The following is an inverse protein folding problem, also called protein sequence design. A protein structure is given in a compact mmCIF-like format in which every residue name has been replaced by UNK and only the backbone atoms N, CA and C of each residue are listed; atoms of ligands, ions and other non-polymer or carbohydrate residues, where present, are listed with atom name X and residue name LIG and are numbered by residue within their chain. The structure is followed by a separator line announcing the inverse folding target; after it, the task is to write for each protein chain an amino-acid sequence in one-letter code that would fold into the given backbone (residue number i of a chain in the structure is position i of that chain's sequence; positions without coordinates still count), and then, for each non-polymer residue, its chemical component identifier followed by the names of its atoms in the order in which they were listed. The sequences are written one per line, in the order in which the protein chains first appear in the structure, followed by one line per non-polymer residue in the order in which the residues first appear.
data_IF_349963226485
#
_entry.id   IF_349963226485
#
_cell.length_a   1.000
_cell.length_b   1.000
_cell.length_c   1.000
_cell.angle_alpha   90.00
_cell.angle_beta   90.00
_cell.angle_gamma   90.00
#
_symmetry.space_group_name_H-M   'P 1'
#
loop_
_entity.id
_entity.type
_entity.pdbx_description
1 polymer ?
#
# COMPACT_ATOMS: atom_id res chain seq x y z
N UNK A 1 -65.30 8.11 -21.92
CA UNK A 1 -64.77 7.40 -23.33
C UNK A 1 -62.86 7.02 -23.04
N UNK A 2 -62.29 5.65 -22.46
CA UNK A 2 -61.41 5.44 -22.48
C UNK A 2 -61.04 4.78 -24.04
N UNK A 3 -59.99 4.81 -24.04
CA UNK A 3 -59.23 3.58 -24.85
C UNK A 3 -57.65 3.16 -24.14
N UNK A 4 -58.08 2.18 -23.91
CA UNK A 4 -56.57 0.89 -23.28
C UNK A 4 -55.71 0.48 -24.30
N UNK A 5 -54.31 0.54 -24.24
CA UNK A 5 -53.22 0.13 -24.72
C UNK A 5 -53.62 -1.55 -24.99
N UNK A 6 -53.39 -2.20 -25.83
CA UNK A 6 -53.13 -3.66 -25.49
C UNK A 6 -51.67 -4.36 -25.53
N UNK A 7 -51.92 -5.69 -24.65
CA UNK A 7 -51.11 -6.25 -23.99
C UNK A 7 -50.01 -6.79 -24.41
N UNK A 8 -49.01 -7.16 -23.32
CA UNK A 8 -47.47 -7.43 -23.19
C UNK A 8 -48.22 -9.37 -23.40
N UNK A 9 -47.65 -10.22 -24.08
CA UNK A 9 -47.95 -11.80 -24.37
C UNK A 9 -46.63 -12.30 -24.78
N UNK A 10 -46.15 -12.92 -24.51
CA UNK A 10 -45.63 -14.35 -24.42
C UNK A 10 -45.17 -14.80 -25.85
N UNK A 11 -43.36 -15.03 -25.83
CA UNK A 11 -42.67 -15.68 -26.87
C UNK A 11 -41.61 -16.23 -26.17
N UNK A 12 -41.88 -17.49 -25.34
CA UNK A 12 -41.09 -18.21 -24.55
C UNK A 12 -40.92 -19.55 -25.59
N UNK A 13 -40.39 -20.31 -26.16
CA UNK A 13 -39.74 -21.64 -26.64
C UNK A 13 -38.36 -21.67 -27.77
N UNK A 14 -37.62 -21.97 -27.39
CA UNK A 14 -36.67 -22.99 -28.09
C UNK A 14 -35.64 -22.68 -29.07
N UNK A 15 -34.66 -22.78 -29.04
CA UNK A 15 -33.40 -23.87 -29.78
C UNK A 15 -32.43 -24.11 -28.92
N UNK A 16 -31.92 -25.88 -29.18
CA UNK A 16 -30.97 -26.43 -28.52
C UNK A 16 -29.45 -25.66 -28.86
N UNK A 17 -28.38 -26.50 -27.80
CA UNK A 17 -27.16 -26.56 -27.85
C UNK A 17 -26.79 -27.55 -28.88
N UNK A 18 -25.35 -27.08 -29.37
CA UNK A 18 -24.18 -28.29 -29.72
C UNK A 18 -22.92 -26.98 -29.70
N UNK A 19 -22.05 -27.03 -28.76
CA UNK A 19 -21.04 -27.97 -28.37
C UNK A 19 -19.93 -27.74 -28.55
N UNK A 20 -18.66 -27.59 -28.45
CA UNK A 20 -16.76 -27.57 -28.38
C UNK A 20 -16.70 -26.19 -28.39
N UNK A 21 -15.29 -25.57 -28.15
CA UNK A 21 -14.95 -26.31 -26.88
C UNK A 21 -13.16 -25.10 -26.86
N UNK A 22 -12.99 -24.36 -26.34
CA UNK A 22 -11.73 -23.73 -25.59
C UNK A 22 -11.66 -23.89 -24.31
N UNK A 23 -10.76 -24.70 -23.78
CA UNK A 23 -10.36 -24.73 -22.30
C UNK A 23 -9.09 -23.72 -22.01
N UNK A 24 -8.89 -23.14 -20.99
CA UNK A 24 -8.05 -22.34 -20.40
C UNK A 24 -7.12 -21.47 -21.00
N UNK A 25 -6.98 -20.14 -20.02
CA UNK A 25 -6.71 -19.65 -18.68
C UNK A 25 -7.09 -18.74 -18.53
N UNK A 26 -7.89 -19.46 -17.22
CA UNK A 26 -8.02 -18.57 -16.36
C UNK A 26 -7.57 -19.11 -15.18
N UNK A 27 -6.78 -18.04 -14.80
CA UNK A 27 -6.09 -17.88 -13.32
C UNK A 27 -6.89 -18.27 -12.29
N UNK A 28 -7.10 -19.19 -11.53
CA UNK A 28 -7.97 -19.93 -10.64
C UNK A 28 -6.86 -19.33 -9.64
N UNK A 29 -7.66 -18.46 -8.77
CA UNK A 29 -6.93 -17.97 -7.45
C UNK A 29 -6.75 -19.44 -6.59
N UNK A 30 -5.15 -19.30 -6.17
CA UNK A 30 -4.88 -20.52 -5.58
C UNK A 30 -5.51 -20.73 -3.78
N UNK A 31 -5.86 -21.86 -4.07
CA UNK A 31 -6.43 -22.39 -2.52
C UNK A 31 -5.75 -21.56 -1.43
N UNK A 32 -5.93 -20.98 -0.44
CA UNK A 32 -5.58 -20.28 1.08
C UNK A 32 -5.08 -21.65 1.61
N UNK A 33 -3.81 -21.78 1.44
CA UNK A 33 -2.72 -23.23 2.29
C UNK A 33 -2.00 -23.91 1.06
N UNK A 34 -2.14 -23.38 -0.66
CA UNK A 34 -1.26 -24.06 -0.97
C UNK A 34 0.33 -23.38 -0.69
N UNK A 35 1.37 -24.16 0.16
CA UNK A 35 2.84 -24.20 -0.05
C UNK A 35 3.13 -23.83 -1.34
N UNK A 36 3.57 -22.32 -1.87
CA UNK A 36 4.44 -21.99 -3.01
C UNK A 36 5.88 -22.50 -2.60
N UNK A 37 6.28 -23.89 -3.43
CA UNK A 37 7.16 -23.79 -3.73
C UNK A 37 8.38 -23.13 -5.00
N UNK A 38 9.43 -22.09 -4.41
CA UNK A 38 9.98 -21.49 -5.75
C UNK A 38 11.31 -22.32 -5.56
N UNK A 39 12.00 -22.31 -6.69
CA UNK A 39 13.70 -22.91 -6.77
C UNK A 39 13.71 -23.90 -5.56
N UNK A 40 12.74 -25.18 -5.09
CA UNK A 40 12.91 -25.73 -4.45
C UNK A 40 12.54 -25.41 -3.06
N UNK A 41 12.16 -24.12 -2.83
CA UNK A 41 12.01 -23.65 -1.20
C UNK A 41 10.83 -23.10 -0.58
N UNK A 42 10.26 -23.55 0.47
CA UNK A 42 9.00 -23.48 0.37
C UNK A 42 8.95 -21.78 0.69
N UNK A 43 7.71 -21.23 0.62
CA UNK A 43 7.50 -19.82 0.77
C UNK A 43 6.36 -19.98 1.71
N UNK A 44 6.50 -19.09 2.62
CA UNK A 44 5.67 -18.27 3.46
C UNK A 44 5.22 -16.92 2.33
N UNK A 45 3.62 -16.69 3.38
CA UNK A 45 2.62 -15.67 2.73
C UNK A 45 3.47 -14.43 2.89
N UNK A 46 3.72 -13.47 1.53
CA UNK A 46 4.06 -11.91 1.57
C UNK A 46 4.02 -11.88 0.10
N UNK A 47 3.41 -10.50 0.06
CA UNK A 47 3.08 -10.02 -1.30
C UNK A 47 3.24 -8.59 -1.04
N UNK A 48 3.42 -8.08 -2.59
CA UNK A 48 3.23 -6.32 -2.70
C UNK A 48 4.61 -5.92 -3.33
N UNK A 49 4.32 -4.52 -3.55
CA UNK A 49 5.85 -3.66 -4.02
C UNK A 49 6.46 -3.33 -3.63
N UNK A 50 7.90 -3.41 -3.39
CA UNK A 50 8.95 -2.85 -2.70
C UNK A 50 9.94 -2.32 -3.51
N UNK A 51 10.95 -1.49 -3.16
CA UNK A 51 12.00 -0.85 -3.71
C UNK A 51 13.51 -1.27 -3.11
N UNK A 52 14.19 -1.56 -3.78
CA UNK A 52 15.79 -1.42 -3.17
C UNK A 52 16.01 -0.52 -2.93
N UNK A 53 16.50 -0.40 -1.86
CA UNK A 53 17.41 0.71 -0.66
C UNK A 53 18.94 0.99 -0.93
N UNK A 54 19.30 -0.22 -1.80
CA UNK A 54 20.59 -0.32 -2.02
C UNK A 54 20.82 -0.83 -2.86
N UNK A 55 22.12 -1.12 -3.50
CA UNK A 55 22.11 -2.28 -4.33
C UNK A 55 22.46 -4.08 -3.91
N UNK A 56 21.59 -4.56 -4.39
CA UNK A 56 21.57 -5.96 -3.89
C UNK A 56 21.45 -6.53 -4.87
N UNK A 57 22.63 -7.78 -4.58
CA UNK A 57 22.31 -9.12 -5.27
C UNK A 57 20.94 -10.03 -5.29
N UNK A 58 20.54 -10.62 -6.10
CA UNK A 58 19.51 -11.89 -6.21
C UNK A 58 20.33 -13.28 -6.45
N UNK A 59 19.58 -13.53 -5.67
CA UNK A 59 20.21 -15.34 -5.20
C UNK A 59 19.08 -16.70 -6.03
N UNK A 60 20.46 -17.45 -6.49
CA UNK A 60 18.86 -18.53 -6.70
C UNK A 60 18.14 -19.02 -5.88
N UNK A 61 18.86 -19.13 -4.13
CA UNK A 61 18.43 -19.74 -3.06
C UNK A 61 19.02 -19.02 -2.14
N UNK A 62 17.47 -18.74 -0.96
CA UNK A 62 18.36 -17.74 0.49
C UNK A 62 19.18 -18.98 1.12
N UNK A 63 20.33 -18.74 0.99
CA UNK A 63 21.58 -19.13 1.88
C UNK A 63 21.11 -19.68 3.05
N UNK A 64 21.65 -20.71 3.86
CA UNK A 64 21.42 -20.77 5.41
C UNK A 64 21.93 -19.60 5.64
N UNK A 65 21.47 -18.61 6.01
CA UNK A 65 22.39 -18.00 6.60
C UNK A 65 22.37 -17.84 8.17
N UNK A 66 22.97 -19.24 8.48
CA UNK A 66 23.18 -19.05 10.47
C UNK A 66 24.74 -19.32 10.49
N UNK A 67 25.71 -19.18 9.55
CA UNK A 67 26.67 -19.71 9.61
C UNK A 67 27.76 -18.45 8.84
N UNK A 68 27.62 -16.88 9.25
CA UNK A 68 28.79 -16.21 9.46
C UNK A 68 28.36 -14.74 9.27
N UNK A 69 28.48 -15.06 11.18
CA UNK A 69 28.72 -13.33 11.49
C UNK A 69 30.48 -13.15 11.27
N UNK A 70 31.16 -12.22 11.28
CA UNK A 70 32.14 -12.12 11.31
C UNK A 70 32.73 -12.35 12.80
N UNK A 71 33.40 -12.93 13.76
CA UNK A 71 34.11 -13.46 14.37
C UNK A 71 35.35 -12.17 13.96
N UNK A 72 35.11 -11.15 14.95
CA UNK A 72 36.38 -10.28 15.43
C UNK A 72 37.30 -10.83 15.81
N UNK A 73 38.73 -11.34 15.50
CA UNK A 73 39.79 -10.73 16.03
C UNK A 73 40.62 -11.72 16.96
N UNK A 74 41.51 -12.55 16.37
CA UNK A 74 42.96 -12.96 16.68
C UNK A 74 43.74 -12.93 15.88
N UNK A 75 44.67 -12.23 15.69
CA UNK A 75 46.27 -12.68 15.53
C UNK A 75 46.77 -12.78 16.17
N UNK A 76 47.73 -13.29 16.07
CA UNK A 76 48.98 -14.08 15.51
C UNK A 76 50.04 -15.45 16.16
N UNK A 77 50.11 -16.33 15.00
CA UNK A 77 51.33 -16.57 14.77
C UNK A 77 51.53 -18.06 14.04
N UNK A 78 52.96 -17.61 13.19
CA UNK A 78 53.85 -18.64 12.22
C UNK A 78 53.80 -19.63 12.94
N UNK A 79 54.13 -20.82 11.81
CA UNK A 79 55.30 -21.34 11.24
C UNK A 79 54.62 -22.83 9.88
N UNK A 80 55.64 -23.17 9.61
CA UNK A 80 55.88 -23.89 7.98
C UNK A 80 55.29 -25.20 8.50
N UNK A 81 55.69 -25.95 7.34
CA UNK A 81 55.50 -26.97 7.14
C UNK A 81 54.45 -28.18 6.29
N UNK A 82 55.39 -28.42 4.88
CA UNK A 82 54.93 -29.24 3.61
C UNK A 82 54.58 -30.62 4.04
N UNK A 83 53.41 -31.10 3.22
CA UNK A 83 53.22 -32.19 2.51
C UNK A 83 51.74 -32.65 1.85
N UNK A 84 51.70 -32.97 0.99
CA UNK A 84 50.47 -33.48 -0.14
C UNK A 84 49.64 -34.38 0.80
N UNK A 85 48.09 -33.82 0.48
CA UNK A 85 47.39 -35.41 0.26
C UNK A 85 46.16 -34.90 -0.64
N UNK A 86 45.83 -35.54 -1.76
CA UNK A 86 44.80 -35.35 -2.19
C UNK A 86 43.58 -36.18 -1.56
N UNK A 87 42.33 -35.66 -1.02
CA UNK A 87 41.17 -35.96 -0.92
C UNK A 87 40.01 -35.44 -1.09
N UNK A 88 38.79 -35.39 -1.83
CA UNK A 88 37.81 -34.87 -2.01
C UNK A 88 37.30 -33.16 -1.74
N UNK A 89 37.02 -32.70 -3.06
CA UNK A 89 36.27 -31.61 -3.42
C UNK A 89 34.92 -32.14 -3.25
N UNK A 90 33.90 -31.88 -1.67
CA UNK A 90 32.57 -31.81 -1.36
C UNK A 90 32.44 -30.02 -1.55
N UNK A 91 32.32 -29.48 -2.76
CA UNK A 91 32.18 -27.87 -3.15
C UNK A 91 30.45 -27.94 -1.81
N UNK A 92 31.10 -27.05 -1.36
CA UNK A 92 30.16 -26.35 -0.72
C UNK A 92 30.07 -25.25 -1.85
N UNK A 93 29.08 -25.61 -3.43
CA UNK A 93 28.42 -24.34 -3.60
C UNK A 93 28.05 -23.10 -2.81
N UNK A 94 28.64 -22.29 -2.69
CA UNK A 94 27.69 -20.64 -2.90
C UNK A 94 26.37 -20.63 -3.54
N UNK A 95 25.76 -20.18 -2.55
CA UNK A 95 24.75 -19.31 -3.25
C UNK A 95 24.70 -18.83 -4.44
N UNK A 96 24.13 -19.24 -5.82
CA UNK A 96 24.42 -18.81 -6.96
C UNK A 96 23.59 -17.38 -7.52
N UNK A 97 24.52 -16.44 -7.59
CA UNK A 97 23.95 -15.00 -7.73
C UNK A 97 23.05 -15.11 -9.58
N UNK A 98 21.58 -14.89 -9.62
CA UNK A 98 20.97 -14.96 -10.41
C UNK A 98 21.18 -13.96 -11.05
N UNK A 99 20.83 -12.45 -10.55
CA UNK A 99 20.40 -11.22 -10.78
C UNK A 99 21.22 -10.10 -9.78
N UNK A 100 20.80 -9.08 -9.84
CA UNK A 100 21.21 -7.74 -9.59
C UNK A 100 19.54 -6.79 -9.16
N UNK A 101 19.50 -6.37 -8.16
CA UNK A 101 18.63 -5.08 -8.31
C UNK A 101 19.41 -3.61 -7.88
N UNK A 102 19.24 -2.52 -8.66
CA UNK A 102 20.09 -1.65 -8.33
C UNK A 102 19.28 -0.70 -7.15
N UNK A 103 19.82 0.24 -6.60
CA UNK A 103 19.39 1.44 -5.87
C UNK A 103 18.29 1.89 -6.51
N UNK A 104 16.78 2.20 -6.02
CA UNK A 104 15.82 2.50 -6.92
C UNK A 104 14.83 1.34 -7.79
N UNK A 105 15.15 0.37 -7.84
CA UNK A 105 14.19 -0.53 -8.68
C UNK A 105 13.72 -1.11 -7.58
N UNK A 106 12.24 -1.11 -8.78
CA UNK A 106 11.32 -1.24 -7.99
C UNK A 106 10.96 -3.35 -8.66
N UNK A 107 10.40 -3.90 -7.29
CA UNK A 107 10.03 -4.83 -7.13
C UNK A 107 8.83 -5.81 -6.74
N UNK A 108 8.54 -6.62 -7.29
CA UNK A 108 6.97 -7.59 -6.51
C UNK A 108 7.28 -8.54 -5.78
N UNK A 109 7.31 -8.53 -4.64
CA UNK A 109 7.46 -9.30 -3.56
C UNK A 109 6.31 -10.73 -4.16
N UNK A 110 6.47 -11.98 -4.00
CA UNK A 110 5.44 -12.99 -4.41
C UNK A 110 5.26 -14.12 -3.08
N UNK A 111 6.49 -13.98 -1.71
CA UNK A 111 6.38 -14.93 -1.18
C UNK A 111 8.25 -14.82 -0.23
N UNK A 112 8.23 -15.13 1.32
CA UNK A 112 9.19 -15.10 1.94
C UNK A 112 9.87 -16.43 2.26
N UNK A 113 10.66 -16.30 2.71
CA UNK A 113 11.70 -17.94 3.49
C UNK A 113 12.75 -17.19 4.43
N UNK A 114 12.23 -16.92 5.93
CA UNK A 114 12.85 -16.78 6.69
C UNK A 114 13.15 -14.96 6.57
N UNK A 115 14.74 -14.67 6.56
CA UNK A 115 14.59 -13.22 6.38
C UNK A 115 15.31 -12.91 4.83
N UNK A 116 14.68 -13.75 4.00
CA UNK A 116 14.64 -13.23 2.17
C UNK A 116 13.16 -13.23 1.93
N UNK A 117 12.90 -12.58 0.67
CA UNK A 117 12.33 -11.89 -0.13
C UNK A 117 11.88 -12.86 -1.40
N UNK A 118 10.80 -13.72 -2.01
CA UNK A 118 10.97 -14.07 -3.12
C UNK A 118 10.68 -12.82 -4.33
N UNK A 119 11.52 -11.98 -4.96
CA UNK A 119 11.14 -11.38 -5.90
C UNK A 119 10.42 -11.60 -7.40
N UNK A 120 9.96 -10.80 -7.89
CA UNK A 120 9.68 -11.00 -9.72
C UNK A 120 9.56 -9.15 -9.97
N UNK A 121 10.05 -9.25 -11.36
CA UNK A 121 9.65 -8.36 -12.54
C UNK A 121 8.97 -8.19 -13.39
N UNK A 122 7.48 -7.97 -13.28
CA UNK A 122 7.09 -8.07 -14.19
C UNK A 122 6.37 -9.63 -14.28
N UNK A 123 6.85 -10.34 -15.05
CA UNK A 123 6.37 -12.25 -15.15
C UNK A 123 7.17 -12.53 -15.14
N UNK A 124 8.51 -12.01 -15.01
CA UNK A 124 9.68 -12.93 -14.26
C UNK A 124 9.97 -12.90 -12.91
N UNK A 125 10.09 -14.09 -12.78
CA UNK A 125 10.77 -14.46 -10.91
C UNK A 125 12.13 -14.70 -10.61
N UNK A 126 12.56 -13.95 -10.43
CA UNK A 126 14.33 -13.03 -10.12
C UNK A 126 15.11 -14.07 -9.22
N UNK A 127 14.50 -14.27 -8.58
CA UNK A 127 15.22 -15.20 -7.01
C UNK A 127 15.01 -14.67 -6.06
N UNK A 128 15.59 -14.69 -4.97
CA UNK A 128 15.76 -13.79 -3.56
C UNK A 128 16.68 -12.92 -3.30
N UNK A 129 16.21 -11.86 -2.15
CA UNK A 129 16.73 -10.82 -2.07
C UNK A 129 16.83 -10.75 -0.39
N UNK A 130 17.83 -10.26 0.29
CA UNK A 130 17.82 -9.88 1.75
C UNK A 130 16.65 -8.89 2.26
N UNK A 131 15.42 -9.23 2.86
CA UNK A 131 14.70 -8.26 3.50
C UNK A 131 14.62 -6.42 3.62
N UNK A 132 16.23 -6.57 4.23
CA UNK A 132 16.69 -5.82 4.53
C UNK A 132 17.10 -4.61 3.76
N UNK A 133 17.14 -5.27 2.76
CA UNK A 133 17.27 -4.53 1.17
C UNK A 133 16.84 -3.75 0.49
N UNK A 134 15.81 -3.91 0.49
CA UNK A 134 13.77 -3.68 0.07
C UNK A 134 13.22 -3.04 1.41
N UNK A 135 12.83 -1.78 1.06
CA UNK A 135 11.32 -1.39 1.46
C UNK A 135 9.94 -1.83 0.97
N UNK A 136 8.70 -2.13 1.75
CA UNK A 136 7.59 -2.18 1.24
C UNK A 136 7.01 -0.67 0.71
N UNK A 137 6.60 -0.74 -0.82
CA UNK A 137 6.14 0.69 -1.13
C UNK A 137 5.05 0.19 -1.68
N UNK A 138 4.35 1.35 -2.04
CA UNK A 138 2.49 1.13 -2.62
C UNK A 138 2.35 2.29 -3.44
N UNK A 139 1.72 1.93 -4.36
CA UNK A 139 1.23 2.01 -5.35
C UNK A 139 0.13 3.60 -5.59
N UNK A 140 0.10 4.44 -4.86
CA UNK A 140 -1.19 5.57 -4.22
C UNK A 140 -2.11 5.74 -5.38
N UNK A 141 -1.81 5.23 -6.80
CA UNK A 141 -2.99 6.04 -7.72
C UNK A 141 -4.41 5.12 -7.48
N UNK A 142 -5.13 6.22 -8.18
CA UNK A 142 -6.88 5.73 -8.25
C UNK A 142 -7.16 5.77 -9.81
N UNK A 143 -7.31 4.57 -10.25
CA UNK A 143 -8.15 4.54 -11.63
C UNK A 143 -9.64 5.40 -11.80
N UNK A 144 -10.09 5.70 -10.59
CA UNK A 144 -11.37 6.64 -10.99
C UNK A 144 -11.28 7.55 -9.33
N UNK A 145 -12.50 8.13 -9.57
CA UNK A 145 -12.35 9.62 -7.95
C UNK A 145 -13.31 8.15 -7.15
N UNK A 146 -13.16 8.74 -6.34
CA UNK A 146 -13.78 8.01 -4.78
C UNK A 146 -15.11 9.29 -4.97
N UNK A 147 -16.19 9.02 -4.49
CA UNK A 147 -17.41 9.40 -3.91
C UNK A 147 -17.86 8.83 -2.37
N UNK A 148 -18.06 9.84 -1.76
CA UNK A 148 -18.55 9.20 -0.58
C UNK A 148 -19.85 10.50 0.17
N UNK A 149 -20.16 10.10 1.42
CA UNK A 149 -20.71 10.93 2.40
C UNK A 149 -20.82 10.33 3.67
N UNK A 150 -20.22 11.41 4.30
CA UNK A 150 -20.88 11.29 6.37
C UNK A 150 -21.39 12.28 6.91
N UNK A 151 -22.12 12.06 8.15
CA UNK A 151 -22.22 13.10 9.09
C UNK A 151 -21.13 13.20 10.02
N UNK A 152 -20.51 14.52 10.34
CA UNK A 152 -19.40 14.69 11.41
C UNK A 152 -19.91 16.13 11.87
N UNK A 153 -19.28 16.28 13.09
CA UNK A 153 -19.45 17.40 13.91
C UNK A 153 -21.14 18.34 14.16
N UNK A 154 -21.59 17.47 13.42
CA UNK A 154 -23.63 17.94 13.44
C UNK A 154 -23.64 18.68 11.91
N UNK A 155 -22.46 18.00 11.05
CA UNK A 155 -22.74 19.13 9.44
C UNK A 155 -22.93 17.27 8.46
N UNK A 156 -24.00 17.24 7.49
CA UNK A 156 -23.92 16.55 6.68
C UNK A 156 -23.03 16.76 5.16
N UNK A 157 -21.52 15.84 4.82
CA UNK A 157 -20.84 16.54 4.17
C UNK A 157 -21.12 15.25 2.94
N UNK A 158 -20.97 15.72 1.55
CA UNK A 158 -20.82 14.74 0.82
C UNK A 158 -19.25 15.15 0.23
N UNK A 159 -18.32 14.22 -0.67
CA UNK A 159 -17.26 14.44 -0.73
C UNK A 159 -16.81 13.94 -2.17
N UNK A 160 -16.09 14.06 -3.25
CA UNK A 160 -14.77 13.86 -3.74
C UNK A 160 -13.78 13.57 -3.58
N UNK A 161 -12.68 12.55 -4.31
CA UNK A 161 -10.98 12.54 -3.86
C UNK A 161 -10.76 12.07 -5.43
N UNK A 162 -10.09 12.74 -5.94
CA UNK A 162 -9.34 12.47 -7.24
C UNK A 162 -7.87 12.51 -6.93
N UNK A 163 -7.46 11.55 -7.66
CA UNK A 163 -6.29 12.06 -8.28
C UNK A 163 -5.54 12.51 -9.06
N UNK A 164 -4.88 13.24 -8.72
CA UNK A 164 -3.76 14.45 -9.31
C UNK A 164 -2.49 14.42 -9.89
N UNK A 165 -1.83 13.12 -9.39
CA UNK A 165 -0.23 13.20 -9.72
C UNK A 165 0.61 12.18 -8.77
N UNK A 166 1.37 12.39 -8.73
CA UNK A 166 3.06 11.79 -7.71
C UNK A 166 3.99 13.18 -7.85
N UNK A 167 4.65 13.62 -6.64
CA UNK A 167 5.66 14.37 -6.41
C UNK A 167 6.73 13.48 -5.82
N UNK A 168 7.92 13.56 -6.32
CA UNK A 168 8.98 13.36 -6.24
C UNK A 168 9.48 14.35 -4.50
N UNK A 169 9.70 13.66 -3.66
CA UNK A 169 10.44 14.10 -2.11
C UNK A 169 11.89 14.57 -3.15
N UNK A 170 12.27 15.61 -2.45
CA UNK A 170 13.43 16.43 -2.94
C UNK A 170 14.49 15.76 -2.25
N UNK A 171 14.55 14.85 -1.05
CA UNK A 171 15.62 14.50 0.11
C UNK A 171 15.05 12.94 -0.33
N UNK A 172 15.56 11.93 -0.98
CA UNK A 172 15.71 10.45 -1.02
C UNK A 172 14.83 10.25 -1.95
N UNK A 173 14.63 9.08 -2.14
CA UNK A 173 13.56 8.06 -3.13
C UNK A 173 12.30 7.87 -3.16
N UNK A 174 11.48 8.90 -2.15
CA UNK A 174 10.26 9.00 -1.97
C UNK A 174 9.28 9.46 -2.70
N UNK A 175 7.91 8.88 -2.82
CA UNK A 175 7.07 9.79 -3.98
C UNK A 175 5.96 10.37 -2.75
N UNK A 176 4.99 10.94 -3.05
CA UNK A 176 4.05 11.27 -2.13
C UNK A 176 3.00 10.94 -3.55
N UNK A 177 1.62 10.35 -3.62
CA UNK A 177 0.57 10.11 -4.24
C UNK A 177 -0.14 11.30 -3.65
N UNK A 178 -0.75 12.21 -4.75
CA UNK A 178 -1.54 13.67 -4.56
C UNK A 178 -2.89 13.72 -5.21
N UNK A 179 -3.50 14.31 -4.57
CA UNK A 179 -5.21 14.19 -4.32
C UNK A 179 -6.16 15.48 -4.11
N UNK A 180 -6.81 15.87 -5.50
CA UNK A 180 -7.96 16.84 -4.36
C UNK A 180 -8.63 16.16 -4.20
N UNK A 181 -9.38 17.04 -2.97
CA UNK A 181 -10.83 16.22 -2.26
C UNK A 181 -11.16 17.96 -2.45
N UNK A 182 -12.64 17.62 -2.90
CA UNK A 182 -13.65 18.48 -2.58
C UNK A 182 -15.68 18.11 -1.87
N UNK A 183 -15.43 18.91 -0.61
CA UNK A 183 -16.45 18.79 0.23
C UNK A 183 -17.77 19.91 0.27
N UNK A 184 -18.66 19.51 0.34
CA UNK A 184 -20.20 19.63 -0.14
C UNK A 184 -21.04 19.76 1.59
N UNK A 185 -20.43 20.27 2.24
CA UNK A 185 -21.18 20.42 3.80
C UNK A 185 -22.52 21.06 3.89
N UNK A 186 -23.48 20.85 4.64
CA UNK A 186 -24.50 20.83 5.21
C UNK A 186 -25.07 21.12 6.93
N UNK A 187 -25.76 21.79 7.45
CA UNK A 187 -25.82 22.24 8.90
C UNK A 187 -27.58 23.16 8.91
N UNK A 188 -28.71 22.48 9.43
CA UNK A 188 -30.03 22.93 8.63
C UNK A 188 -29.46 23.51 7.64
N UNK A 189 -30.00 24.60 6.75
CA UNK A 189 -30.32 25.61 5.98
C UNK A 189 -29.23 25.82 5.74
N UNK A 190 -28.13 26.01 6.39
CA UNK A 190 -26.85 26.73 5.88
C UNK A 190 -25.88 25.66 5.02
N UNK A 191 -25.33 25.77 3.93
CA UNK A 191 -24.31 25.53 3.18
C UNK A 191 -23.09 25.72 2.56
N UNK A 192 -22.01 24.71 2.88
CA UNK A 192 -20.88 25.29 2.28
C UNK A 192 -19.91 24.53 1.69
N UNK A 193 -18.85 24.69 0.54
CA UNK A 193 -18.47 24.11 0.49
C UNK A 193 -16.28 23.93 0.36
N UNK A 194 -15.44 23.61 0.59
CA UNK A 194 -13.99 24.10 0.24
C UNK A 194 -13.48 22.47 -0.70
N UNK A 195 -12.38 23.09 -0.80
CA UNK A 195 -11.18 22.04 -1.52
C UNK A 195 -10.03 21.75 -0.46
N UNK A 196 -9.36 20.69 -0.60
CA UNK A 196 -8.80 20.36 0.69
C UNK A 196 -7.26 19.66 -0.55
N UNK A 197 -6.45 20.06 -0.36
CA UNK A 197 -5.27 18.66 -0.91
C UNK A 197 -4.89 17.93 -0.31
N UNK A 198 -4.66 17.14 -0.11
CA UNK A 198 -4.59 15.35 -0.10
C UNK A 198 -3.37 15.30 -0.33
N UNK A 199 -2.36 13.91 0.53
CA UNK A 199 -1.44 13.29 0.11
C UNK A 199 -1.62 12.09 0.60
N UNK A 200 -0.54 10.93 -0.02
CA UNK A 200 -0.08 9.80 0.51
C UNK A 200 1.34 9.92 0.26
N UNK A 201 1.75 8.92 1.42
CA UNK A 201 2.86 8.64 1.04
C UNK A 201 3.38 7.33 0.61
N UNK A 202 3.84 7.12 -0.61
CA UNK A 202 4.24 6.01 -1.38
C UNK A 202 5.67 5.03 -0.63
N UNK A 203 6.04 5.77 0.25
CA UNK A 203 6.97 5.13 1.31
C UNK A 203 6.61 4.79 2.59
N UNK A 204 6.97 3.78 3.08
CA UNK A 204 6.59 4.00 4.94
C UNK A 204 7.12 5.13 5.60
N UNK A 205 6.29 5.59 6.56
CA UNK A 205 6.72 6.22 7.72
C UNK A 205 7.67 5.64 8.25
N UNK A 206 8.92 7.10 8.47
CA UNK A 206 10.16 6.44 9.20
C UNK A 206 11.23 5.33 8.40
N UNK A 207 10.64 5.31 7.02
CA UNK A 207 11.48 4.41 6.07
C UNK A 207 12.15 2.95 6.18
N UNK A 208 11.15 2.56 7.12
CA UNK A 208 11.48 1.04 7.82
C UNK A 208 10.39 -0.11 7.27
N UNK A 209 10.83 -1.42 7.63
CA UNK A 209 9.53 -2.51 7.10
C UNK A 209 8.42 -2.41 7.22
N UNK A 210 7.99 -1.59 8.38
CA UNK A 210 6.90 -1.75 8.68
C UNK A 210 5.87 -0.70 7.89
N UNK A 211 5.01 -1.62 6.92
CA UNK A 211 4.14 -0.50 5.93
C UNK A 211 2.76 0.27 6.47
N UNK A 212 3.68 1.08 7.48
CA UNK A 212 2.62 2.52 7.99
C UNK A 212 2.63 3.61 6.73
N UNK A 213 1.70 3.82 6.24
CA UNK A 213 1.65 5.04 5.39
C UNK A 213 1.24 6.14 6.38
N UNK A 214 2.04 7.26 5.93
CA UNK A 214 1.17 8.74 6.04
C UNK A 214 0.07 9.10 5.03
N UNK A 215 -1.05 9.92 5.55
CA UNK A 215 -2.42 10.32 4.91
C UNK A 215 -2.42 11.92 5.47
N UNK A 216 -2.08 12.93 4.80
CA UNK A 216 -2.56 14.24 5.04
C UNK A 216 -3.58 14.80 4.33
N UNK A 217 -4.56 15.37 5.47
CA UNK A 217 -5.57 16.13 4.29
C UNK A 217 -5.64 17.59 4.99
N UNK A 218 -5.03 18.54 3.98
CA UNK A 218 -4.86 19.92 4.18
C UNK A 218 -5.87 21.18 3.95
N UNK A 219 -6.24 21.78 4.71
CA UNK A 219 -7.39 22.81 4.49
C UNK A 219 -6.58 24.47 4.14
N UNK A 220 -6.44 24.99 3.32
CA UNK A 220 -6.05 25.87 3.16
C UNK A 220 -7.02 27.30 3.56
N UNK A 221 -6.31 28.19 4.23
CA UNK A 221 -6.57 29.36 4.52
C UNK A 221 -7.70 29.45 5.85
N UNK A 222 -7.68 28.47 6.32
CA UNK A 222 -8.36 28.63 7.44
C UNK A 222 -7.94 28.12 9.12
N UNK A 223 -6.78 28.10 8.98
CA UNK A 223 -5.36 28.28 9.69
C UNK A 223 -5.66 29.60 10.66
N UNK A 224 -4.96 29.43 11.75
CA UNK A 224 -4.79 31.22 12.47
C UNK A 224 -3.33 31.63 11.97
N UNK A 225 -2.64 30.73 11.07
CA UNK A 225 -1.16 31.46 10.45
C UNK A 225 -1.98 31.37 9.18
N UNK A 226 -2.36 32.53 7.98
CA UNK A 226 -2.69 32.52 6.75
C UNK A 226 -1.64 31.70 6.11
N UNK A 227 -0.09 31.60 6.45
CA UNK A 227 0.52 31.09 5.50
C UNK A 227 0.46 29.39 5.63
N UNK A 228 -0.24 28.75 6.63
CA UNK A 228 -0.31 27.96 7.09
C UNK A 228 -1.71 27.20 7.01
N UNK A 229 -1.48 25.78 5.85
CA UNK A 229 -2.46 24.69 5.88
C UNK A 229 -3.01 24.66 7.42
N UNK A 230 -4.64 24.12 7.55
CA UNK A 230 -5.08 23.64 8.58
C UNK A 230 -4.63 22.12 8.07
N UNK A 231 -3.30 21.37 8.63
CA UNK A 231 -3.60 19.75 8.21
C UNK A 231 -3.82 18.77 9.06
N UNK A 232 -4.27 17.87 8.78
CA UNK A 232 -4.93 16.57 9.56
C UNK A 232 -4.20 15.21 8.77
N UNK A 233 -3.68 15.16 9.87
CA UNK A 233 -2.70 13.34 9.48
C UNK A 233 -3.14 12.60 9.98
N UNK A 234 -2.97 11.58 9.15
CA UNK A 234 -3.39 10.20 9.98
C UNK A 234 -2.47 8.85 9.00
N UNK A 235 -2.64 7.78 9.88
CA UNK A 235 -1.74 6.70 9.28
C UNK A 235 -2.41 5.49 8.41
N UNK A 236 -1.84 5.31 7.70
CA UNK A 236 -2.51 3.62 7.07
C UNK A 236 -1.40 2.82 7.44
N UNK A 237 -1.88 1.97 8.93
CA UNK A 237 -1.31 0.52 9.14
C UNK A 237 -1.81 -0.23 7.68
N UNK A 238 -1.36 -0.48 7.06
CA UNK A 238 -1.30 -1.51 5.76
C UNK A 238 -1.68 -3.46 6.64
N UNK A 239 -0.69 -3.65 7.32
CA UNK A 239 -0.41 -4.80 8.24
C UNK A 239 -2.01 -4.85 8.62
N UNK A 240 -2.54 -4.19 9.47
CA UNK A 240 -3.87 -4.26 10.35
C UNK A 240 -5.00 -3.52 9.45
N UNK A 241 -4.76 -3.30 8.43
CA UNK A 241 -5.45 -2.65 7.53
C UNK A 241 -6.65 -1.81 8.35
N UNK A 242 -5.56 -0.71 8.83
CA UNK A 242 -6.42 0.18 9.35
C UNK A 242 -5.98 1.78 9.15
N UNK A 243 -7.21 2.52 9.03
CA UNK A 243 -6.36 3.71 8.99
C UNK A 243 -6.92 4.63 10.57
N UNK A 244 -5.71 5.65 10.87
CA UNK A 244 -6.11 6.63 12.12
C UNK A 244 -5.82 7.93 12.21
N UNK A 245 -6.34 8.57 12.99
CA UNK A 245 -5.76 9.99 13.10
C UNK A 245 -4.70 10.09 13.99
N UNK A 246 -3.41 10.21 13.44
CA UNK A 246 -2.35 10.80 14.25
C UNK A 246 -2.67 12.16 15.12
N UNK A 247 -2.52 13.17 14.46
CA UNK A 247 -2.86 14.39 14.68
C UNK A 247 -3.33 15.76 13.89
N UNK A 248 -3.38 17.02 14.31
CA UNK A 248 -4.03 17.99 13.12
C UNK A 248 -2.64 18.77 13.48
N UNK A 249 -2.66 20.05 12.76
CA UNK A 249 -2.46 21.94 13.04
C UNK A 249 -2.83 22.24 12.96
N UNK A 250 -3.29 23.69 13.71
CA UNK A 250 -2.73 23.55 14.99
C UNK A 250 -3.43 21.96 16.13
N UNK A 251 -2.92 21.30 17.32
CA UNK A 251 -3.74 20.33 17.39
C UNK A 251 -4.91 20.23 18.17
N UNK A 252 -4.78 21.89 18.81
CA UNK A 252 -5.99 22.15 19.62
C UNK A 252 -7.77 22.31 18.98
N UNK A 253 -7.43 21.81 17.48
CA UNK A 253 -8.55 22.14 16.38
C UNK A 253 -9.24 20.70 16.51
N UNK A 254 -8.57 19.49 17.18
CA UNK A 254 -8.74 18.72 17.05
C UNK A 254 -10.11 18.15 18.09
N UNK A 255 -11.41 17.42 18.08
CA UNK A 255 -12.08 17.11 18.94
C UNK A 255 -11.12 16.60 20.36
N UNK A 256 -12.09 16.48 21.50
CA UNK A 256 -11.04 15.93 22.69
C UNK A 256 -11.38 14.66 22.73
N UNK A 257 -12.47 13.76 22.18
CA UNK A 257 -12.62 12.64 21.67
C UNK A 257 -11.85 12.43 20.14
N UNK A 258 -10.54 11.60 19.89
CA UNK A 258 -10.15 10.92 18.97
C UNK A 258 -11.67 9.90 18.43
N UNK A 259 -11.74 9.90 16.93
CA UNK A 259 -12.09 8.75 16.76
C UNK A 259 -11.88 7.71 16.96
N UNK A 260 -12.03 6.52 16.63
CA UNK A 260 -11.41 5.09 16.89
C UNK A 260 -10.99 4.95 15.16
N UNK A 261 -9.78 3.93 15.20
CA UNK A 261 -9.17 3.71 13.75
C UNK A 261 -10.82 2.65 13.01
N UNK A 262 -10.21 3.24 11.69
CA UNK A 262 -11.15 2.47 10.62
C UNK A 262 -10.46 1.18 9.63
N UNK A 263 -11.31 0.30 10.06
CA UNK A 263 -10.84 -1.03 9.58
C UNK A 263 -11.34 -0.66 7.71
N UNK A 264 -10.30 -0.93 7.11
CA UNK A 264 -10.50 -0.57 5.20
C UNK A 264 -10.07 -2.24 5.03
N UNK A 265 -11.44 -2.91 3.92
CA UNK A 265 -11.41 -4.15 3.57
C UNK A 265 -10.01 -4.08 2.84
N UNK A 266 -9.18 -5.04 3.25
CA UNK A 266 -8.18 -5.83 2.17
C UNK A 266 -8.56 -7.17 1.69
N UNK A 267 -8.76 -6.73 0.01
CA UNK A 267 -8.74 -8.48 -0.28
C UNK A 267 -8.06 -8.93 -0.61
N UNK A 268 -7.58 -9.97 -0.01
CA UNK A 268 -6.00 -10.89 -0.42
C UNK A 268 -5.83 -10.86 -2.14
N UNK A 269 -6.59 -10.45 -2.98
CA UNK A 269 -6.22 -10.45 -4.62
C UNK A 269 -6.98 -9.63 -5.11
N UNK A 270 -7.14 -8.28 -4.11
CA UNK A 270 -8.29 -7.14 -4.62
C UNK A 270 -7.03 -6.19 -5.33
N UNK A 271 -7.19 -5.82 -6.31
CA UNK A 271 -6.73 -4.42 -6.88
C UNK A 271 -5.75 -3.10 -5.79
N UNK A 272 -5.12 -3.12 -5.69
CA UNK A 272 -4.11 -1.99 -4.82
C UNK A 272 -5.35 -1.28 -4.59
N UNK A 273 -5.63 -0.87 -5.97
CA UNK A 273 -5.94 0.79 -6.21
C UNK A 273 -7.35 0.63 -5.23
N UNK A 274 -8.16 -0.36 -4.76
CA UNK A 274 -9.60 -0.68 -4.10
C UNK A 274 -9.18 -0.36 -2.59
N UNK A 275 -7.89 -1.13 -2.39
CA UNK A 275 -7.11 -0.76 -0.95
C UNK A 275 -6.59 0.92 -0.92
N UNK A 276 -6.22 1.36 -1.72
CA UNK A 276 -6.22 2.59 -1.50
C UNK A 276 -7.31 3.25 -1.84
N UNK A 277 -8.31 3.01 -2.64
CA UNK A 277 -9.72 3.47 -2.33
C UNK A 277 -10.21 3.57 -0.97
N UNK A 278 -10.04 2.87 -0.35
CA UNK A 278 -10.54 2.30 1.12
C UNK A 278 -9.81 3.43 2.06
N UNK A 279 -8.98 3.24 1.85
CA UNK A 279 -7.91 4.10 2.61
C UNK A 279 -8.20 5.51 2.50
N UNK A 280 -8.21 5.98 1.60
CA UNK A 280 -8.53 7.50 1.36
C UNK A 280 -9.79 7.90 1.95
N UNK A 281 -10.76 7.01 1.68
CA UNK A 281 -12.15 7.37 2.04
C UNK A 281 -12.14 7.28 3.49
N UNK A 282 -11.83 6.21 4.14
CA UNK A 282 -11.71 6.70 5.37
C UNK A 282 -10.57 7.64 5.64
N UNK A 283 -9.54 7.83 5.37
CA UNK A 283 -9.42 8.57 6.18
C UNK A 283 -10.08 10.23 5.99
N UNK A 284 -10.70 10.55 4.99
CA UNK A 284 -11.22 11.78 4.43
C UNK A 284 -12.82 11.73 5.65
N UNK A 285 -12.96 10.95 5.61
CA UNK A 285 -14.04 10.46 6.35
C UNK A 285 -13.89 10.77 8.25
N UNK A 286 -12.48 9.80 8.76
CA UNK A 286 -11.84 10.33 10.03
C UNK A 286 -11.58 11.58 10.02
N UNK A 287 -11.13 12.43 9.42
CA UNK A 287 -10.53 14.10 9.34
C UNK A 287 -11.89 14.70 10.07
N UNK A 288 -12.72 14.55 8.57
CA UNK A 288 -14.26 15.86 9.41
C UNK A 288 -14.66 14.92 10.75
N UNK A 289 -14.68 13.82 10.99
CA UNK A 289 -15.34 13.49 12.56
C UNK A 289 -14.20 13.61 13.26
N UNK A 290 -13.12 13.73 13.25
CA UNK A 290 -11.62 13.96 14.11
C UNK A 290 -12.06 15.70 14.19
N UNK A 291 -12.44 16.78 14.19
CA UNK A 291 -12.58 17.98 14.08
C UNK A 291 -13.42 18.64 15.24
N UNK A 292 -12.95 19.62 15.86
CA UNK A 292 -12.98 19.92 16.69
C UNK A 292 -14.58 21.55 16.53
N UNK A 293 -14.90 22.14 17.22
CA UNK A 293 -16.31 23.05 16.61
C UNK A 293 -15.32 24.13 16.10
N UNK A 294 -14.26 24.48 15.71
CA UNK A 294 -12.74 25.90 15.49
C UNK A 294 -12.91 25.83 14.01
N UNK A 295 -12.40 24.49 13.25
CA UNK A 295 -12.34 24.06 12.01
C UNK A 295 -13.33 24.74 11.27
N UNK A 296 -14.73 23.85 11.70
CA UNK A 296 -16.22 24.43 11.18
C UNK A 296 -16.32 25.62 11.33
N UNK A 297 -16.25 26.22 11.78
CA UNK A 297 -16.20 27.56 12.23
C UNK A 297 -15.86 28.38 11.41
N UNK A 298 -14.34 28.64 11.17
CA UNK A 298 -13.23 28.83 10.04
C UNK A 298 -14.34 29.00 8.89
N UNK A 299 -14.06 27.25 8.46
CA UNK A 299 -14.43 27.25 6.84
C UNK A 299 -15.99 27.75 6.94
N UNK A 300 -17.29 27.75 7.48
CA UNK A 300 -18.20 28.83 7.39
C UNK A 300 -18.28 29.99 7.10
N UNK A 301 -17.05 30.66 7.64
CA UNK A 301 -16.90 32.17 7.61
C UNK A 301 -16.34 32.66 5.87
N UNK A 302 -15.64 31.47 4.98
CA UNK A 302 -15.28 32.14 4.11
C UNK A 302 -16.81 32.09 3.09
#
# INVERSE_FOLDING_TARGET
MADSPPDAGDALVAARAWILGILLASGAPSPAGAVEIFRGVELGAASGLHLAIKDTPVFDTPERAAASAPEKGKAAAKDKGKEKDKDKDKGKAGPKKADDLKKGDEVSVFGKSGSWLAVQKGDVKLGFVAADAVLPILDGTLAREIAGSLAAGGHDCRYTIRFEGRTEVEIGSGRLADYSASFACGRGSARFSFEAPMFMSEMPHQGGPRPVYQIALDVLGVSPDPDQAFSTILFYDRDKGEVAVETAWPAEWLAKTKPAPRRVARKANGPMADEIAAALAAAAELTLAAWGPKPWEAIAKR
#
